data_IF_381448615282
#
_entry.id   IF_381448615282
#
_cell.length_a   1.000
_cell.length_b   1.000
_cell.length_c   1.000
_cell.angle_alpha   90.00
_cell.angle_beta   90.00
_cell.angle_gamma   90.00
#
_symmetry.space_group_name_H-M   'P 1'
#
loop_
_entity.id
_entity.type
_entity.pdbx_description
1 polymer ?
#
# COMPACT_ATOMS: atom_id res chain seq x y z
N UNK A 1 7.43 -16.23 25.77
CA UNK A 1 6.48 -14.59 24.85
C UNK A 1 5.24 -14.84 24.09
N UNK A 2 4.32 -13.63 24.99
CA UNK A 2 2.91 -14.26 24.08
C UNK A 2 3.34 -13.50 23.06
N UNK A 3 2.55 -14.13 21.47
CA UNK A 3 2.52 -13.54 20.14
C UNK A 3 1.87 -12.31 20.17
N UNK A 4 2.42 -11.02 19.41
CA UNK A 4 2.17 -9.93 19.35
C UNK A 4 2.15 -9.25 17.66
N UNK A 5 1.36 -9.96 16.74
CA UNK A 5 1.35 -9.47 15.27
C UNK A 5 0.42 -8.62 14.93
N UNK A 6 0.72 -7.15 14.36
CA UNK A 6 -0.35 -6.58 13.68
C UNK A 6 0.04 -6.84 12.12
N UNK A 7 -1.91 -7.13 12.03
CA UNK A 7 -2.54 -7.47 10.13
C UNK A 7 -2.45 -6.07 10.11
N UNK A 8 -2.19 -5.51 8.65
CA UNK A 8 -2.56 -4.36 7.88
C UNK A 8 -3.45 -5.43 6.84
N UNK A 9 -4.04 -5.04 6.76
CA UNK A 9 -5.15 -5.42 4.87
C UNK A 9 -5.06 -3.70 4.49
N UNK A 10 -4.52 -3.67 3.57
CA UNK A 10 -4.26 -2.14 2.16
C UNK A 10 -4.66 -2.44 1.27
N UNK A 11 -5.21 -1.62 0.66
CA UNK A 11 -5.80 -1.17 -0.65
C UNK A 11 -5.33 -0.46 -1.61
N UNK A 12 -4.92 -0.87 -2.61
CA UNK A 12 -4.02 0.18 -3.83
C UNK A 12 -5.51 0.94 -4.52
N UNK A 13 -6.58 1.47 -4.68
CA UNK A 13 -7.58 1.61 -5.42
C UNK A 13 -7.14 2.56 -6.30
N UNK A 14 -6.39 2.30 -7.71
CA UNK A 14 -5.83 3.06 -8.20
C UNK A 14 -6.74 2.99 -9.76
N UNK A 15 -8.14 2.25 -9.36
CA UNK A 15 -9.30 2.32 -10.96
C UNK A 15 -8.15 2.34 -11.91
N UNK A 16 -9.00 3.40 -13.18
CA UNK A 16 -8.28 3.68 -14.58
C UNK A 16 -6.50 4.17 -14.41
N UNK A 17 -6.56 5.05 -13.57
CA UNK A 17 -5.12 5.99 -13.61
C UNK A 17 -3.81 4.48 -14.01
N UNK A 18 -3.65 3.50 -13.10
CA UNK A 18 -3.01 2.87 -13.44
C UNK A 18 -2.81 2.42 -15.05
N UNK A 19 -3.95 1.80 -15.47
CA UNK A 19 -4.04 2.01 -16.98
C UNK A 19 -3.60 3.34 -18.24
N UNK A 20 -4.20 3.96 -17.46
CA UNK A 20 -4.01 5.35 -18.30
C UNK A 20 -2.18 6.03 -18.27
N UNK A 21 -1.98 5.94 -17.28
CA UNK A 21 -0.51 6.19 -16.92
C UNK A 21 0.58 5.50 -16.47
N UNK A 22 1.10 4.59 -15.85
CA UNK A 22 2.00 3.28 -16.38
C UNK A 22 1.95 2.54 -17.29
N UNK A 23 0.61 2.07 -17.52
CA UNK A 23 0.48 0.87 -18.68
C UNK A 23 0.36 1.80 -20.06
N UNK A 24 0.03 2.98 -19.87
CA UNK A 24 -0.37 3.96 -21.15
C UNK A 24 -1.30 3.49 -22.24
N UNK A 25 -2.12 2.97 -21.66
CA UNK A 25 -2.87 2.13 -22.56
C UNK A 25 -4.53 3.63 -22.99
N UNK A 26 -4.75 3.08 -24.03
CA UNK A 26 -6.04 3.54 -24.33
C UNK A 26 -7.28 2.80 -25.11
N UNK A 27 -7.04 1.50 -25.03
CA UNK A 27 -8.05 0.70 -24.96
C UNK A 27 -8.70 0.42 -24.10
N UNK A 28 -10.47 1.17 -24.68
CA UNK A 28 -10.99 0.72 -24.00
C UNK A 28 -11.29 -0.43 -23.01
N UNK A 29 -10.97 -1.69 -23.72
CA UNK A 29 -11.82 -2.97 -23.00
C UNK A 29 -10.18 -3.13 -21.99
N UNK A 30 -8.92 -2.48 -22.30
CA UNK A 30 -7.61 -2.53 -20.75
C UNK A 30 -8.06 -1.63 -19.90
N UNK A 31 -8.99 -0.08 -20.32
CA UNK A 31 -9.05 0.44 -19.44
C UNK A 31 -10.39 0.24 -18.32
N UNK A 32 -11.29 -0.22 -18.37
CA UNK A 32 -12.76 -0.88 -18.34
C UNK A 32 -12.18 -1.76 -17.70
N UNK A 33 -10.92 -2.45 -17.18
CA UNK A 33 -10.42 -3.50 -16.11
C UNK A 33 -10.18 -2.12 -14.67
N UNK A 34 -10.38 -1.19 -14.80
CA UNK A 34 -10.12 -0.07 -13.89
C UNK A 34 -11.63 0.12 -13.40
N UNK A 35 -12.67 0.33 -13.99
CA UNK A 35 -13.80 0.44 -13.69
C UNK A 35 -14.29 -0.18 -13.10
N UNK A 36 -14.17 -1.71 -13.29
CA UNK A 36 -14.46 -3.05 -11.90
C UNK A 36 -13.48 -2.74 -10.66
N UNK A 37 -12.73 -1.67 -10.66
CA UNK A 37 -12.46 -1.11 -9.16
C UNK A 37 -13.74 -0.64 -8.49
N UNK A 38 -15.21 -0.32 -8.80
CA UNK A 38 -15.42 0.35 -8.03
C UNK A 38 -16.61 -1.19 -7.72
N UNK A 39 -16.57 -2.00 -8.67
CA UNK A 39 -17.41 -3.31 -8.24
C UNK A 39 -16.56 -4.08 -7.31
N UNK A 40 -15.31 -4.24 -7.39
CA UNK A 40 -13.94 -4.42 -6.16
C UNK A 40 -14.62 -4.10 -4.99
N UNK A 41 -14.13 -2.70 -5.11
CA UNK A 41 -14.28 -2.42 -3.77
C UNK A 41 -15.71 -2.41 -3.15
N UNK A 42 -16.78 -2.12 -3.25
CA UNK A 42 -17.80 -2.92 -2.86
C UNK A 42 -17.91 -3.64 -2.26
N UNK A 43 -17.74 -4.79 -3.02
CA UNK A 43 -17.26 -6.38 -2.30
C UNK A 43 -16.18 -6.33 -1.65
N UNK A 44 -15.46 -5.74 -1.46
CA UNK A 44 -13.97 -4.99 -0.19
C UNK A 44 -14.70 -4.73 1.25
N UNK A 45 -15.31 -3.70 0.85
CA UNK A 45 -15.95 -2.94 1.81
C UNK A 45 -16.82 -4.12 2.37
N UNK A 46 -18.12 -4.80 1.87
CA UNK A 46 -18.90 -5.76 2.27
C UNK A 46 -17.57 -6.98 3.17
N UNK A 47 -17.08 -7.59 2.69
CA UNK A 47 -15.82 -8.09 3.36
C UNK A 47 -15.38 -8.13 4.58
N UNK A 48 -14.79 -6.56 4.88
CA UNK A 48 -14.21 -6.01 5.74
C UNK A 48 -15.46 -5.62 6.58
N UNK A 49 -16.29 -5.18 6.27
CA UNK A 49 -17.50 -4.89 6.95
C UNK A 49 -18.32 -6.34 8.01
N UNK A 50 -18.05 -7.53 7.43
CA UNK A 50 -19.08 -8.61 7.72
C UNK A 50 -17.91 -8.97 8.88
N UNK A 51 -16.35 -8.90 8.67
CA UNK A 51 -15.55 -9.35 9.38
C UNK A 51 -14.89 -8.36 10.46
N UNK A 52 -15.41 -7.06 10.45
CA UNK A 52 -15.36 -5.83 11.40
C UNK A 52 -13.60 -6.01 11.60
N UNK A 53 -13.66 -5.69 10.14
CA UNK A 53 -11.68 -5.17 10.11
C UNK A 53 -11.39 -3.98 9.74
N UNK A 54 -10.45 -3.40 10.25
CA UNK A 54 -9.76 -1.86 9.91
C UNK A 54 -8.79 -2.36 8.42
N UNK A 55 -8.94 -0.98 7.62
CA UNK A 55 -8.14 -1.20 6.61
C UNK A 55 -7.58 0.42 6.47
N UNK A 56 -6.56 0.00 5.67
CA UNK A 56 -5.91 1.63 5.00
C UNK A 56 -5.93 1.35 3.30
N UNK A 57 -6.05 2.77 2.85
CA UNK A 57 -6.47 2.55 1.42
C UNK A 57 -5.46 3.55 1.00
N UNK A 58 -4.68 3.46 -0.57
CA UNK A 58 -4.05 4.38 -0.89
C UNK A 58 -4.27 4.69 -2.11
N UNK A 59 -5.13 5.75 -2.63
CA UNK A 59 -5.94 6.35 -3.86
C UNK A 59 -5.62 7.64 -4.38
N UNK A 60 -5.20 7.49 -6.06
CA UNK A 60 -4.68 8.53 -6.47
C UNK A 60 -5.61 9.50 -6.88
N UNK A 61 -5.26 10.64 -6.49
CA UNK A 61 -6.14 11.80 -6.91
C UNK A 61 -7.25 11.60 -8.35
N UNK A 62 -6.84 11.09 -9.34
CA UNK A 62 -7.65 10.97 -10.42
C UNK A 62 -8.65 9.82 -10.08
N UNK A 63 -8.60 8.73 -9.27
CA UNK A 63 -9.51 8.13 -8.63
C UNK A 63 -10.59 8.41 -7.40
N UNK A 64 -9.86 9.65 -6.52
CA UNK A 64 -11.05 10.20 -5.97
C UNK A 64 -11.81 11.26 -6.92
N UNK A 65 -11.33 12.03 -7.79
CA UNK A 65 -12.05 12.44 -8.71
C UNK A 65 -13.12 12.27 -9.38
N UNK A 66 -13.09 11.12 -10.08
CA UNK A 66 -13.36 9.80 -10.50
C UNK A 66 -14.76 9.39 -9.93
N UNK A 67 -14.66 9.29 -9.02
CA UNK A 67 -15.29 8.14 -8.00
C UNK A 67 -15.47 9.03 -6.48
N UNK A 68 -15.81 9.91 -6.49
CA UNK A 68 -15.66 10.92 -5.24
C UNK A 68 -16.65 10.47 -3.85
N UNK A 69 -17.88 9.68 -4.33
CA UNK A 69 -18.68 9.42 -3.69
C UNK A 69 -18.74 8.02 -2.89
N UNK A 70 -17.68 6.82 -3.56
CA UNK A 70 -16.90 5.85 -3.17
C UNK A 70 -16.24 5.83 -2.35
N UNK A 71 -15.17 6.50 -2.38
CA UNK A 71 -13.96 7.10 -1.58
C UNK A 71 -14.45 7.82 -0.59
N UNK A 72 -15.82 8.87 -0.20
CA UNK A 72 -16.46 9.03 0.88
C UNK A 72 -16.89 7.99 1.88
N UNK A 73 -17.29 6.71 0.57
CA UNK A 73 -17.84 5.64 2.15
C UNK A 73 -16.82 4.95 2.60
N UNK A 74 -15.71 4.59 1.62
CA UNK A 74 -14.73 3.97 2.46
C UNK A 74 -13.89 5.01 3.32
N UNK A 75 -14.35 6.15 3.71
CA UNK A 75 -13.68 6.69 4.31
C UNK A 75 -14.46 7.16 5.65
N UNK A 76 -15.93 7.13 5.50
CA UNK A 76 -16.90 6.75 6.29
C UNK A 76 -17.22 5.51 7.24
N UNK A 77 -16.61 4.77 6.43
CA UNK A 77 -16.89 3.53 7.10
C UNK A 77 -15.58 3.30 8.11
N UNK A 78 -14.50 4.22 8.02
CA UNK A 78 -13.83 4.14 9.38
C UNK A 78 -12.40 4.04 8.76
N UNK A 79 -12.51 3.34 7.65
CA UNK A 79 -11.09 3.27 6.64
C UNK A 79 -10.18 4.51 7.02
N UNK A 80 -8.79 4.34 6.68
CA UNK A 80 -7.95 5.23 6.68
C UNK A 80 -7.55 5.52 5.32
N UNK A 81 -7.71 6.69 4.57
CA UNK A 81 -7.42 6.80 3.10
C UNK A 81 -5.82 7.69 3.04
N UNK A 82 -4.69 6.83 2.41
CA UNK A 82 -3.69 7.33 2.12
C UNK A 82 -3.60 7.71 0.71
N UNK A 83 -2.39 8.26 0.56
CA UNK A 83 -2.08 9.45 -0.46
C UNK A 83 -0.87 8.01 -1.81
N UNK A 84 -1.16 8.03 -2.97
CA UNK A 84 -0.85 7.49 -4.11
C UNK A 84 -0.76 7.97 -5.34
N UNK A 85 -0.27 8.63 -5.27
CA UNK A 85 -0.15 9.69 -6.34
C UNK A 85 -0.82 10.98 -6.88
N UNK A 86 -1.21 11.32 -8.25
CA UNK A 86 -2.34 12.12 -8.34
C UNK A 86 -3.18 11.25 -9.67
N UNK A 87 -2.69 10.40 -10.58
CA UNK A 87 -3.00 9.13 -12.16
C UNK A 87 -2.10 8.68 -12.05
N UNK A 88 -1.68 8.01 -10.74
CA UNK A 88 -0.84 6.87 -10.69
C UNK A 88 0.82 7.09 -11.45
N UNK A 89 1.27 8.01 -11.36
CA UNK A 89 2.75 8.61 -12.20
C UNK A 89 3.94 7.86 -11.20
N UNK A 90 4.59 7.25 -11.91
CA UNK A 90 5.95 6.81 -11.16
C UNK A 90 6.97 7.85 -10.66
N UNK A 91 7.15 8.17 -9.47
CA UNK A 91 8.21 9.26 -9.10
C UNK A 91 9.29 9.11 -9.71
N UNK A 92 10.02 8.13 -9.64
CA UNK A 92 11.57 8.10 -10.81
C UNK A 92 11.47 8.37 -11.60
N UNK A 93 10.26 8.59 -12.73
CA UNK A 93 10.70 8.57 -14.00
C UNK A 93 9.92 10.17 -14.20
N UNK A 94 9.94 10.89 -13.09
CA UNK A 94 9.20 12.74 -13.49
C UNK A 94 10.26 13.47 -12.20
N UNK A 95 9.85 14.88 -12.84
CA UNK A 95 11.31 15.89 -12.25
C UNK A 95 10.49 16.03 -10.55
N UNK A 96 11.29 16.54 -10.08
CA UNK A 96 11.31 16.99 -8.30
C UNK A 96 9.83 17.92 -8.63
N UNK A 97 9.82 18.95 -9.36
CA UNK A 97 9.06 20.12 -9.46
C UNK A 97 7.07 19.18 -9.50
N UNK A 98 7.45 18.25 -10.38
CA UNK A 98 6.76 17.74 -10.77
C UNK A 98 6.10 16.74 -10.02
N UNK A 99 6.86 16.00 -9.11
CA UNK A 99 6.50 15.13 -7.89
C UNK A 99 6.16 15.68 -6.92
N UNK A 100 6.36 17.65 -6.03
CA UNK A 100 6.06 18.17 -6.04
C UNK A 100 4.79 18.24 -5.94
N UNK A 101 4.32 18.87 -7.46
CA UNK A 101 2.82 18.76 -7.48
C UNK A 101 1.87 17.76 -7.59
N UNK A 102 2.17 16.70 -8.04
CA UNK A 102 1.46 15.46 -7.62
C UNK A 102 1.05 15.09 -6.16
N UNK A 103 2.01 15.03 -5.38
CA UNK A 103 1.90 15.56 -3.82
C UNK A 103 0.93 16.15 -2.95
N UNK A 104 1.22 17.94 -3.66
CA UNK A 104 -0.06 18.75 -3.23
C UNK A 104 -1.76 18.27 -3.80
N UNK A 105 -1.59 17.97 -5.29
CA UNK A 105 -2.90 17.97 -5.77
C UNK A 105 -2.87 16.38 -5.41
N UNK A 106 -2.84 15.53 -5.05
CA UNK A 106 -3.35 13.93 -4.42
C UNK A 106 -3.94 14.83 -2.71
N UNK A 107 -3.11 15.30 -2.34
CA UNK A 107 -3.20 16.00 -0.70
C UNK A 107 -5.13 16.85 -0.62
N UNK A 108 -5.23 17.15 -1.81
CA UNK A 108 -6.33 17.71 -1.87
C UNK A 108 -7.61 17.64 -2.01
N UNK A 109 -6.82 16.55 -2.90
CA UNK A 109 -8.20 15.60 -3.39
C UNK A 109 -8.38 14.61 -2.44
N UNK A 110 -8.05 14.34 -1.35
CA UNK A 110 -8.29 13.55 -0.34
C UNK A 110 -8.70 14.28 1.16
N UNK A 111 -8.09 15.95 0.90
CA UNK A 111 -8.88 16.53 1.73
C UNK A 111 -10.00 16.83 1.35
N UNK A 112 -10.43 17.36 0.22
CA UNK A 112 -11.84 17.70 0.31
C UNK A 112 -12.73 16.61 0.28
N UNK A 113 -12.54 15.20 0.06
CA UNK A 113 -13.65 14.31 0.04
C UNK A 113 -13.47 13.99 1.48
N UNK A 114 -12.17 13.56 2.43
CA UNK A 114 -12.66 13.18 3.79
C UNK A 114 -12.42 14.39 4.62
N UNK A 115 -12.20 15.32 4.50
CA UNK A 115 -11.73 16.57 5.30
C UNK A 115 -10.67 16.38 5.83
N UNK A 116 -9.87 15.48 6.04
CA UNK A 116 -8.87 14.84 6.74
C UNK A 116 -7.25 15.25 5.87
N UNK A 117 -6.12 15.85 6.04
CA UNK A 117 -4.89 15.58 5.21
C UNK A 117 -4.02 14.16 5.70
N UNK A 118 -4.29 13.26 4.65
CA UNK A 118 -3.40 11.99 4.46
C UNK A 118 -2.10 12.14 5.18
N UNK A 119 -1.98 10.99 6.08
CA UNK A 119 -0.14 10.59 7.01
C UNK A 119 0.25 9.37 6.32
N UNK A 120 -0.06 8.51 5.61
CA UNK A 120 0.60 7.60 4.99
C UNK A 120 0.37 8.03 3.69
N UNK A 121 1.45 7.36 3.13
CA UNK A 121 1.94 6.92 1.42
C UNK A 121 2.24 5.85 1.03
N UNK A 122 2.12 5.58 0.16
CA UNK A 122 2.39 4.63 -0.74
C UNK A 122 3.02 4.92 -2.54
N UNK A 123 4.24 4.57 -2.83
CA UNK A 123 4.33 5.57 -3.78
C UNK A 123 3.66 4.42 -5.19
N UNK A 124 3.27 4.79 -6.20
CA UNK A 124 2.79 3.87 -7.49
C UNK A 124 3.83 3.59 -7.90
N UNK A 125 3.17 2.01 -8.33
CA UNK A 125 4.06 0.91 -8.41
C UNK A 125 5.49 0.43 -7.47
N UNK A 126 5.28 0.83 -6.47
CA UNK A 126 6.66 0.80 -4.87
C UNK A 126 7.53 1.92 -5.60
N UNK A 127 7.65 2.17 -6.77
CA UNK A 127 9.13 2.88 -6.92
C UNK A 127 9.11 4.15 -6.85
N UNK A 128 10.48 4.50 -5.86
CA UNK A 128 10.87 6.32 -5.31
C UNK A 128 11.52 7.04 -6.04
N UNK A 129 11.93 8.15 -6.37
CA UNK A 129 12.96 9.12 -6.97
C UNK A 129 13.94 8.96 -5.46
N UNK A 130 15.08 9.98 -6.02
CA UNK A 130 16.22 10.21 -5.00
C UNK A 130 15.27 11.29 -4.06
N UNK A 131 14.21 12.02 -4.18
CA UNK A 131 13.81 13.13 -3.68
C UNK A 131 12.36 13.29 -3.05
N UNK A 132 11.58 11.41 -3.02
CA UNK A 132 10.54 11.49 -2.59
C UNK A 132 10.37 11.44 -1.06
N UNK A 133 11.22 10.36 -0.35
CA UNK A 133 12.01 10.68 1.20
C UNK A 133 11.83 12.03 1.42
N UNK A 134 12.66 13.33 1.00
CA UNK A 134 13.11 14.56 1.69
C UNK A 134 11.53 15.46 1.30
N UNK A 135 10.77 15.13 0.15
CA UNK A 135 9.33 15.81 0.09
C UNK A 135 8.23 15.22 0.53
N UNK A 136 8.28 13.79 1.08
CA UNK A 136 7.17 13.33 1.96
C UNK A 136 7.67 13.91 3.51
N UNK A 137 9.00 13.91 3.86
CA UNK A 137 8.70 14.39 5.07
C UNK A 137 8.92 15.94 5.24
N UNK A 138 8.89 16.86 4.18
CA UNK A 138 8.48 18.24 4.07
C UNK A 138 6.85 18.28 4.35
N UNK A 139 6.24 17.26 3.83
CA UNK A 139 5.10 17.46 3.71
C UNK A 139 4.08 16.80 4.93
N UNK A 140 4.79 16.43 5.91
CA UNK A 140 4.77 15.73 7.79
C UNK A 140 4.34 14.32 7.16
N UNK A 141 4.20 13.80 6.04
CA UNK A 141 4.27 12.33 6.03
C UNK A 141 4.52 11.79 7.24
N UNK A 142 3.82 10.61 8.04
CA UNK A 142 4.07 9.71 8.84
C UNK A 142 4.93 8.48 8.83
N UNK A 143 4.33 8.25 7.71
CA UNK A 143 4.74 7.16 6.96
C UNK A 143 4.57 6.77 5.64
N UNK A 144 5.61 6.41 4.98
CA UNK A 144 5.91 5.57 3.42
C UNK A 144 5.96 4.35 3.83
N UNK A 145 5.19 3.40 2.54
CA UNK A 145 5.06 1.74 2.54
C UNK A 145 5.76 1.75 0.92
N UNK A 146 6.16 1.98 0.65
CA UNK A 146 7.19 1.56 -0.75
C UNK A 146 8.19 1.05 -0.77
N UNK A 147 9.11 0.62 0.09
CA UNK A 147 10.21 -0.03 0.44
C UNK A 147 10.54 -1.26 0.68
N UNK A 148 11.29 -1.97 0.69
CA UNK A 148 11.74 -3.64 1.31
C UNK A 148 12.90 -4.15 1.62
N UNK A 149 13.51 -3.15 2.50
CA UNK A 149 14.73 -3.52 3.35
C UNK A 149 14.54 -4.04 4.25
N UNK A 150 13.24 -4.71 4.97
CA UNK A 150 13.09 -5.42 5.97
C UNK A 150 11.52 -6.09 5.40
N UNK A 151 11.04 -6.94 5.93
CA UNK A 151 9.98 -8.03 5.84
C UNK A 151 8.45 -7.77 6.81
N UNK A 152 9.20 -7.63 8.15
CA UNK A 152 7.96 -7.81 9.25
C UNK A 152 8.43 -6.84 10.10
N UNK A 153 9.34 -5.59 9.71
CA UNK A 153 9.78 -4.59 11.24
C UNK A 153 9.52 -3.54 10.41
N UNK A 154 8.92 -2.57 10.63
CA UNK A 154 9.48 -1.00 10.17
C UNK A 154 10.83 -0.69 10.64
N UNK A 155 10.90 0.48 10.17
CA UNK A 155 12.51 1.18 9.80
C UNK A 155 12.29 2.84 9.63
N UNK A 156 13.47 3.82 10.18
CA UNK A 156 13.46 4.75 9.72
C UNK A 156 13.57 5.07 8.32
N UNK A 157 13.21 5.72 6.80
CA UNK A 157 13.46 6.45 5.85
C UNK A 157 14.95 7.12 5.91
N UNK A 158 15.44 7.10 5.01
CA UNK A 158 16.91 7.94 4.96
C UNK A 158 17.10 8.82 3.69
N UNK A 159 17.74 10.16 3.85
CA UNK A 159 17.86 10.70 3.05
C UNK A 159 19.25 10.67 2.57
N UNK A 160 19.80 10.72 0.96
CA UNK A 160 20.95 11.10 1.15
C UNK A 160 21.76 10.07 0.91
N UNK A 161 21.43 8.57 0.80
CA UNK A 161 22.32 7.24 0.45
C UNK A 161 22.80 7.81 -0.81
N UNK A 162 24.41 7.05 -0.55
CA UNK A 162 25.08 7.54 -1.88
C UNK A 162 25.24 6.09 -2.51
N UNK A 163 24.42 6.15 -4.24
CA UNK A 163 23.74 4.85 -4.44
C UNK A 163 25.06 4.12 -5.62
N UNK A 164 26.42 4.64 -5.14
CA UNK A 164 27.92 4.94 -6.54
C UNK A 164 27.55 3.50 -6.89
N UNK A 165 28.65 2.99 -8.67
CA UNK A 165 28.67 2.01 -9.12
C UNK A 165 30.16 1.49 -8.23
N UNK A 166 30.65 2.95 -8.35
CA UNK A 166 32.61 2.34 -8.24
C UNK A 166 33.31 2.25 -7.10
N UNK A 167 32.38 1.93 -6.13
CA UNK A 167 32.82 1.65 -4.56
C UNK A 167 31.43 1.53 -4.02
N UNK A 168 31.54 1.18 -2.24
CA UNK A 168 30.78 0.67 -1.68
C UNK A 168 29.59 1.49 -1.74
N UNK A 169 28.13 0.91 -1.33
CA UNK A 169 27.39 2.01 -1.07
C UNK A 169 27.23 2.23 0.22
N UNK A 170 26.77 3.43 0.34
CA UNK A 170 26.77 4.56 1.55
C UNK A 170 25.53 5.19 2.23
N UNK A 171 25.08 4.62 3.09
CA UNK A 171 23.87 4.83 3.76
C UNK A 171 23.65 6.24 3.96
N UNK A 172 22.73 7.02 4.02
CA UNK A 172 22.59 8.42 4.54
C UNK A 172 22.13 8.49 5.86
N UNK A 173 21.12 9.44 5.95
CA UNK A 173 20.85 9.84 7.38
C UNK A 173 19.02 9.51 7.55
N UNK A 174 19.17 8.85 8.51
CA UNK A 174 17.50 8.87 8.64
C UNK A 174 16.92 10.22 9.18
N UNK A 175 15.72 9.78 8.83
CA UNK A 175 14.34 11.35 9.20
C UNK A 175 13.38 10.42 9.90
N UNK A 176 12.63 11.51 10.17
CA UNK A 176 11.59 11.42 10.78
C UNK A 176 9.92 10.72 10.05
N UNK A 177 10.39 9.51 9.48
CA UNK A 177 9.14 9.21 8.69
C UNK A 177 9.46 7.84 8.55
N UNK A 178 8.65 6.94 8.87
CA UNK A 178 8.87 5.47 9.09
C UNK A 178 8.17 4.65 8.25
N UNK A 179 8.99 3.48 7.46
CA UNK A 179 8.92 2.95 6.74
C UNK A 179 7.73 1.96 7.16
N UNK A 180 7.10 1.05 6.80
CA UNK A 180 6.28 0.22 6.65
C UNK A 180 6.09 -0.99 5.41
N UNK A 181 7.00 -1.59 5.65
CA UNK A 181 7.89 -2.47 4.44
C UNK A 181 6.90 -3.30 3.79
N UNK A 182 7.07 -3.24 2.65
CA UNK A 182 6.21 -3.81 1.40
C UNK A 182 6.34 -5.10 0.76
N UNK A 183 6.13 -5.91 0.67
CA UNK A 183 6.83 -7.18 0.08
C UNK A 183 5.69 -7.62 -1.49
N UNK A 184 6.42 -7.82 -2.64
CA UNK A 184 5.71 -8.22 -3.65
C UNK A 184 5.34 -9.55 -3.67
N UNK A 185 5.33 -10.56 -2.79
CA UNK A 185 5.21 -11.46 -2.76
C UNK A 185 3.67 -11.64 -2.02
N UNK A 186 3.61 -10.63 -1.13
CA UNK A 186 2.37 -10.35 -0.27
C UNK A 186 1.60 -9.40 -1.57
N UNK A 187 1.70 -8.79 -2.47
CA UNK A 187 0.89 -8.13 -3.50
C UNK A 187 0.08 -9.09 -4.12
N UNK A 188 -1.21 -8.56 -4.67
CA UNK A 188 -2.10 -9.27 -5.24
C UNK A 188 -1.69 -8.98 -7.11
N UNK A 189 -0.93 -7.86 -7.28
CA UNK A 189 -1.36 -7.72 -8.96
C UNK A 189 -0.10 -8.38 -9.66
N UNK A 190 1.22 -8.84 -8.94
CA UNK A 190 2.05 -9.85 -9.81
C UNK A 190 1.21 -11.39 -10.01
N UNK A 191 0.54 -12.10 -9.21
CA UNK A 191 0.28 -13.14 -9.58
C UNK A 191 -1.16 -13.12 -10.24
N UNK A 192 -2.35 -11.84 -10.40
CA UNK A 192 -3.27 -11.74 -11.15
C UNK A 192 -3.47 -10.77 -11.72
N UNK A 193 -2.59 -9.75 -11.73
CA UNK A 193 -2.44 -8.73 -13.16
C UNK A 193 -2.28 -9.42 -14.46
N UNK A 194 -2.86 -8.94 -15.09
CA UNK A 194 -2.49 -9.88 -16.76
C UNK A 194 -2.33 -8.58 -17.43
N UNK A 195 -1.14 -8.10 -17.69
CA UNK A 195 -0.94 -7.58 -18.73
C UNK A 195 -0.59 -8.08 -20.06
N UNK A 196 -1.53 -7.88 -20.92
CA UNK A 196 -1.00 -8.64 -22.69
C UNK A 196 -0.94 -7.05 -23.51
N UNK A 197 -0.11 -6.99 -24.38
CA UNK A 197 0.75 -8.07 -25.02
C UNK A 197 2.06 -7.73 -24.62
N UNK A 198 2.17 -6.88 -23.27
CA UNK A 198 3.42 -6.33 -23.13
C UNK A 198 4.21 -7.28 -21.68
N UNK A 199 3.43 -7.45 -20.65
CA UNK A 199 4.67 -8.73 -20.21
C UNK A 199 3.41 -10.26 -19.84
N UNK A 200 3.66 -11.22 -19.56
CA UNK A 200 3.28 -12.36 -19.78
C UNK A 200 3.36 -12.75 -18.05
N UNK A 201 2.81 -11.69 -17.23
CA UNK A 201 2.56 -12.54 -15.87
C UNK A 201 1.31 -12.80 -15.64
N UNK A 202 1.54 -13.99 -15.46
CA UNK A 202 0.26 -15.04 -15.68
C UNK A 202 -1.22 -15.04 -14.20
N UNK A 203 -1.91 -15.35 -14.36
CA UNK A 203 -3.28 -15.85 -13.43
C UNK A 203 -2.64 -17.28 -12.93
N UNK A 204 -2.54 -16.94 -11.44
CA UNK A 204 -2.17 -18.06 -10.75
C UNK A 204 -3.31 -18.13 -10.27
N UNK A 205 -3.60 -19.69 -9.68
CA UNK A 205 -4.78 -20.17 -8.98
C UNK A 205 -5.24 -19.28 -7.34
N UNK A 206 -6.23 -18.98 -6.69
CA UNK A 206 -6.28 -18.34 -5.53
C UNK A 206 -6.03 -19.34 -4.53
N UNK A 207 -5.58 -20.62 -4.94
CA UNK A 207 -5.12 -21.24 -3.94
C UNK A 207 -3.28 -21.21 -3.41
N UNK A 208 -3.00 -20.98 -4.93
CA UNK A 208 -1.23 -20.95 -4.73
C UNK A 208 -1.27 -19.72 -4.13
N UNK A 209 -1.27 -18.26 -4.29
CA UNK A 209 -1.70 -17.44 -3.39
C UNK A 209 -1.68 -17.55 -1.86
N UNK A 210 -3.17 -18.28 -2.17
CA UNK A 210 -3.09 -18.29 -0.40
C UNK A 210 -2.17 -19.15 0.30
N UNK A 211 -1.95 -20.30 -0.45
CA UNK A 211 -0.58 -21.18 0.50
C UNK A 211 0.64 -19.98 0.61
N UNK A 212 1.01 -19.02 -0.52
CA UNK A 212 1.96 -18.26 -0.22
C UNK A 212 2.19 -17.11 0.62
N UNK A 213 0.89 -16.84 0.75
CA UNK A 213 0.54 -15.38 1.62
C UNK A 213 0.19 -16.09 3.56
N UNK A 214 -0.25 -17.52 3.59
CA UNK A 214 -0.47 -18.63 4.61
C UNK A 214 1.02 -18.58 5.07
N UNK A 215 2.07 -19.12 4.44
CA UNK A 215 2.81 -19.45 4.82
C UNK A 215 4.36 -18.25 4.96
N UNK A 216 4.25 -17.35 4.57
CA UNK A 216 5.26 -15.83 5.09
C UNK A 216 4.22 -15.62 6.41
N UNK A 217 2.86 -15.66 6.39
CA UNK A 217 2.28 -14.97 7.62
C UNK A 217 3.19 -15.93 8.89
N UNK A 218 2.97 -17.85 8.63
CA UNK A 218 3.08 -18.32 9.59
C UNK A 218 4.47 -18.58 9.90
N UNK A 219 5.48 -18.17 9.05
CA UNK A 219 7.31 -17.51 9.16
C UNK A 219 7.02 -16.66 10.78
N UNK A 220 6.51 -15.49 9.89
CA UNK A 220 6.81 -14.43 11.26
C UNK A 220 5.61 -15.23 12.48
N UNK A 221 5.16 -15.47 12.52
CA UNK A 221 4.31 -16.15 13.66
C UNK A 221 4.71 -16.96 14.32
N UNK A 222 5.86 -17.96 13.57
CA UNK A 222 6.17 -18.83 14.39
C UNK A 222 7.84 -18.54 15.14
N UNK A 223 8.80 -18.17 13.70
CA UNK A 223 9.43 -17.80 14.30
C UNK A 223 10.23 -16.43 14.81
N UNK A 224 9.58 -15.40 14.70
CA UNK A 224 9.81 -14.00 15.14
C UNK A 224 8.35 -13.75 16.46
N UNK A 225 7.41 -14.27 16.07
CA UNK A 225 6.62 -14.04 17.33
C UNK A 225 5.89 -12.11 17.54
N UNK A 226 6.52 -11.46 16.91
CA UNK A 226 6.12 -10.15 16.88
C UNK A 226 6.41 -9.24 16.13
N UNK A 227 5.86 -8.71 15.21
CA UNK A 227 6.00 -7.99 13.63
C UNK A 227 4.57 -7.02 13.29
N UNK A 228 5.13 -7.00 11.73
CA UNK A 228 3.72 -6.32 11.14
C UNK A 228 3.63 -7.38 9.97
N UNK A 229 2.44 -7.91 9.50
CA UNK A 229 2.34 -8.83 8.58
C UNK A 229 1.35 -7.61 7.44
N UNK A 230 1.38 -6.98 6.11
CA UNK A 230 0.96 -6.10 5.49
C UNK A 230 0.55 -6.88 4.05
N UNK A 231 -0.49 -6.79 3.72
CA UNK A 231 -1.25 -7.42 2.73
C UNK A 231 -1.51 -5.86 2.18
N UNK A 232 -0.95 -6.30 0.42
CA UNK A 232 -1.59 -5.20 -0.54
C UNK A 232 -2.39 -5.88 -1.56
N UNK A 233 -3.15 -5.45 -1.65
CA UNK A 233 -4.32 -5.40 -2.49
C UNK A 233 -4.85 -4.81 -3.55
N UNK A 234 -5.41 -4.92 -4.59
CA UNK A 234 -5.75 -3.89 -5.54
C UNK A 234 -7.36 -4.11 -5.87
N UNK A 235 -8.19 -3.09 -5.50
CA UNK A 235 -9.66 -3.43 -5.75
C UNK A 235 -10.14 -4.08 -7.09
N UNK A 236 -9.00 -3.60 -8.15
CA UNK A 236 -9.83 -4.05 -9.44
C UNK A 236 -8.79 -5.53 -9.90
N UNK A 237 -8.20 -5.65 -9.10
CA UNK A 237 -8.12 -7.17 -8.86
C UNK A 237 -8.61 -7.98 -8.31
N UNK A 238 -8.40 -8.16 -6.49
CA UNK A 238 -8.18 -8.97 -5.35
C UNK A 238 -10.26 -8.92 -5.57
N UNK A 239 -10.89 -7.91 -6.18
CA UNK A 239 -12.27 -7.95 -6.12
C UNK A 239 -13.46 -9.23 -6.89
N UNK A 240 -12.66 -9.34 -8.01
CA UNK A 240 -12.70 -10.79 -8.69
C UNK A 240 -13.68 -11.78 -7.15
N UNK A 241 -14.94 -12.49 -7.81
CA UNK A 241 -15.69 -13.28 -6.80
C UNK A 241 -14.80 -14.34 -6.44
N UNK A 242 -13.86 -15.29 -6.81
CA UNK A 242 -12.75 -16.60 -6.67
C UNK A 242 -12.22 -15.84 -5.54
N UNK A 243 -11.20 -14.75 -5.88
CA UNK A 243 -9.97 -13.84 -5.02
C UNK A 243 -10.90 -13.42 -3.70
N UNK A 244 -12.15 -12.39 -3.74
CA UNK A 244 -12.96 -12.39 -2.54
C UNK A 244 -13.08 -13.86 -1.93
N UNK A 245 -12.99 -14.93 -2.32
CA UNK A 245 -13.49 -16.29 -1.10
C UNK A 245 -12.02 -16.82 -0.61
N UNK A 246 -10.95 -16.22 -1.69
CA UNK A 246 -9.67 -16.69 -1.31
C UNK A 246 -9.36 -15.23 0.25
N UNK A 247 -9.87 -14.02 -0.18
CA UNK A 247 -9.06 -13.42 0.68
C UNK A 247 -10.17 -13.22 1.98
N UNK A 248 -11.33 -14.01 2.09
CA UNK A 248 -12.45 -14.53 3.44
C UNK A 248 -11.24 -15.56 3.97
N UNK A 249 -10.87 -16.65 3.11
CA UNK A 249 -10.14 -17.71 4.14
C UNK A 249 -8.54 -17.30 4.82
N UNK A 250 -7.98 -16.32 3.80
CA UNK A 250 -6.61 -15.88 4.02
C UNK A 250 -7.25 -15.26 5.98
N UNK A 251 -8.25 -14.15 5.86
CA UNK A 251 -8.70 -13.18 7.24
C UNK A 251 -8.70 -14.33 8.38
N UNK A 252 -9.78 -15.28 7.86
CA UNK A 252 -10.36 -16.53 8.66
C UNK A 252 -8.99 -16.91 9.84
N UNK A 253 -8.27 -17.39 8.34
CA UNK A 253 -6.89 -18.34 9.07
C UNK A 253 -6.00 -17.58 10.03
N UNK A 254 -6.35 -15.84 9.17
CA UNK A 254 -4.93 -15.12 10.28
C UNK A 254 -5.86 -14.63 11.70
N UNK A 255 -6.94 -14.72 11.78
CA UNK A 255 -7.79 -14.49 12.95
C UNK A 255 -7.75 -15.73 13.67
N UNK A 256 -7.32 -16.55 13.78
CA UNK A 256 -7.52 -17.94 14.39
C UNK A 256 -6.18 -18.00 15.49
N UNK A 257 -5.14 -16.98 15.15
CA UNK A 257 -4.35 -17.21 15.69
C UNK A 257 -3.86 -16.44 16.99
N UNK A 258 -3.40 -16.98 18.42
CA UNK A 258 -3.80 -15.66 19.34
C UNK A 258 -2.36 -14.54 19.67
N UNK A 259 -2.59 -13.56 19.61
CA UNK A 259 -1.93 -12.59 19.43
C UNK A 259 -1.92 -11.72 18.10
N UNK A 260 -2.46 -11.87 17.18
CA UNK A 260 -2.59 -11.71 16.08
C UNK A 260 -4.01 -10.43 16.38
N UNK A 261 -3.53 -8.85 16.18
CA UNK A 261 -4.49 -8.18 15.97
C UNK A 261 -4.69 -7.45 14.41
N UNK A 262 -5.78 -6.78 13.71
CA UNK A 262 -6.03 -6.03 12.72
C UNK A 262 -5.55 -4.56 13.28
N UNK A 263 -5.07 -4.24 12.39
CA UNK A 263 -4.97 -2.37 12.22
C UNK A 263 -4.99 -1.58 11.23
N UNK A 264 -5.09 -0.59 10.93
CA UNK A 264 -4.70 0.32 10.26
C UNK A 264 -3.30 0.84 10.09
N UNK A 265 -2.81 1.08 8.78
CA UNK A 265 -1.20 0.89 8.93
C UNK A 265 -0.75 2.87 9.70
N UNK A 266 -1.18 3.55 9.95
CA UNK A 266 -1.21 4.73 10.60
C UNK A 266 -1.04 3.90 12.33
N UNK A 267 -2.27 3.52 12.60
CA UNK A 267 -2.13 2.74 13.70
C UNK A 267 -0.55 1.97 13.96
N UNK A 268 0.00 1.55 13.29
CA UNK A 268 1.05 0.53 13.55
C UNK A 268 1.93 1.51 13.14
N UNK A 269 2.31 2.41 11.94
CA UNK A 269 3.14 3.51 12.56
C UNK A 269 3.58 4.57 13.26
N UNK A 270 1.99 4.88 14.23
CA UNK A 270 2.35 5.57 15.20
C UNK A 270 2.72 5.03 16.69
N UNK A 271 2.05 3.75 16.63
CA UNK A 271 2.58 2.78 17.58
C UNK A 271 3.70 2.60 17.96
N UNK A 272 4.81 2.41 16.53
CA UNK A 272 6.35 1.82 16.57
C UNK A 272 7.22 3.13 16.43
N UNK A 273 6.62 4.48 16.61
CA UNK A 273 7.35 5.41 16.12
C UNK A 273 7.38 6.01 17.41
N UNK A 274 6.21 5.61 17.83
CA UNK A 274 6.34 6.63 20.37
C UNK A 274 6.90 4.88 20.75
N UNK A 275 7.51 3.67 20.14
CA UNK A 275 8.26 3.05 20.63
C UNK A 275 9.54 3.02 20.04
N UNK A 276 10.55 3.61 19.71
CA UNK A 276 11.29 3.86 18.85
C UNK A 276 11.43 5.62 18.23
N UNK A 277 11.68 6.03 19.49
CA UNK A 277 11.70 8.04 18.72
C UNK A 277 13.01 7.66 17.98
N UNK A 278 12.95 8.37 16.85
CA UNK A 278 14.14 8.66 16.13
C UNK A 278 15.33 9.48 17.09
N UNK A 279 16.42 8.79 17.31
CA UNK A 279 17.25 9.24 17.71
C UNK A 279 17.97 10.76 17.42
N UNK A 280 18.09 11.71 17.81
CA UNK A 280 18.93 12.86 17.44
C UNK A 280 20.45 13.01 17.68
N UNK A 281 21.04 12.85 16.26
CA UNK A 281 22.23 12.15 16.28
C UNK A 281 22.75 13.74 16.78
N UNK A 282 23.31 13.98 18.07
CA UNK A 282 24.33 15.37 18.38
C UNK A 282 25.56 15.43 17.85
#
# INVERSE_FOLDING_TARGET
MGKNVSVCLSFDFDAMSVWLTTMRSRSLSTVSRGEFGQVGTERVLDTLSRYRLPSSWFIPGHTIDTFPDLVKRVADAGHEIGHHGYCHENPSSVKPDEERRILERGIECIRRVTGKTPVGYRSPAADLSPYSISLLTEFGFLYDSSMMANDFTPYYCRVGDDMRTDGPYVFGKEVNLVELPMDWSLDDWPYFGLHWPAHHVGLRTPEEVETIWKSDFDFLYQRMGEGIYILTMHPQVIGRGHRILMLERVIEYLKNHEGVTFKTMYQVAAEWQRANPLRSHG
#
